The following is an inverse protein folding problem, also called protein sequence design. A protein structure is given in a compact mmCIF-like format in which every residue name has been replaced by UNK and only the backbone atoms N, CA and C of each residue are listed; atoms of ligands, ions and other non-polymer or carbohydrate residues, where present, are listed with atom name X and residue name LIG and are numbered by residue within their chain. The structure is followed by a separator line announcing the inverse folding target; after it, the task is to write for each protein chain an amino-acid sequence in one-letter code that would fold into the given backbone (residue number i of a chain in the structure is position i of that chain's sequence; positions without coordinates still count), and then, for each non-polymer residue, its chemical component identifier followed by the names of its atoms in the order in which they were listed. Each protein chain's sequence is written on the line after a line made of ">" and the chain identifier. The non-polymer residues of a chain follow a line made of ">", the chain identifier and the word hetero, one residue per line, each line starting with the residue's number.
data_IF_021383835618
#
_entry.id   IF_021383835618
#
_cell.length_a   1.000
_cell.length_b   1.000
_cell.length_c   1.000
_cell.angle_alpha   90.00
_cell.angle_beta   90.00
_cell.angle_gamma   90.00
#
_symmetry.space_group_name_H-M   'P 1'
#
loop_
_entity.id
_entity.type
_entity.pdbx_description
1 polymer ?
#
# COMPACT_ATOMS: atom_id res chain seq x y z
N UNK A 1 -18.62 3.02 1.61
CA UNK A 1 -19.76 2.42 1.11
C UNK A 1 -20.68 3.84 1.24
N UNK A 2 -20.55 4.62 2.08
CA UNK A 2 -21.48 6.11 2.01
C UNK A 2 -20.78 7.10 1.39
N UNK A 3 -19.36 7.23 1.70
CA UNK A 3 -19.01 8.23 0.33
C UNK A 3 -19.12 8.09 -1.00
N UNK A 4 -19.01 6.76 -0.98
CA UNK A 4 -18.99 6.24 -3.22
C UNK A 4 -20.62 6.24 -3.31
N UNK A 5 -21.70 6.14 -2.41
CA UNK A 5 -22.58 5.97 -2.82
C UNK A 5 -23.61 7.61 -2.49
N UNK A 6 -23.03 8.19 -2.00
CA UNK A 6 -24.14 9.76 -1.75
C UNK A 6 -23.37 11.04 -1.93
N UNK A 7 -21.66 10.39 -2.55
CA UNK A 7 -21.04 11.93 -2.26
C UNK A 7 -20.21 11.38 -3.82
N UNK A 8 -20.99 10.31 -4.58
CA UNK A 8 -20.25 9.99 -5.84
C UNK A 8 -18.47 10.09 -5.86
N UNK A 9 -18.00 10.09 -4.73
CA UNK A 9 -16.34 10.50 -4.64
C UNK A 9 -15.66 8.93 -4.67
N UNK A 10 -15.35 8.86 -6.11
CA UNK A 10 -14.65 7.49 -6.77
C UNK A 10 -13.29 7.65 -6.94
N UNK A 11 -12.72 6.39 -6.20
CA UNK A 11 -11.37 6.83 -6.58
C UNK A 11 -10.36 6.64 -8.03
N UNK A 12 -9.83 7.07 -8.11
CA UNK A 12 -9.40 7.75 -9.84
C UNK A 12 -7.59 6.43 -9.97
N UNK A 13 -7.69 7.00 -10.99
CA UNK A 13 -6.02 6.28 -11.68
C UNK A 13 -5.42 7.07 -10.79
N UNK A 14 -5.62 8.28 -11.05
CA UNK A 14 -4.44 9.74 -10.51
C UNK A 14 -4.40 9.16 -9.37
N UNK A 15 -5.87 9.32 -8.66
CA UNK A 15 -5.68 9.32 -7.03
C UNK A 15 -4.60 7.74 -6.25
N UNK A 16 -4.61 7.02 -7.30
CA UNK A 16 -4.23 5.47 -6.83
C UNK A 16 -2.70 5.71 -6.84
N UNK A 17 -2.26 6.61 -7.56
CA UNK A 17 -0.63 6.56 -8.41
C UNK A 17 -0.22 7.92 -7.07
N UNK A 18 -0.93 8.57 -6.92
CA UNK A 18 -0.72 9.96 -5.96
C UNK A 18 -0.84 8.92 -4.39
N UNK A 19 -1.57 8.29 -4.15
CA UNK A 19 -1.50 7.12 -2.76
C UNK A 19 -0.65 6.54 -2.58
N UNK A 20 -0.23 5.95 -3.67
CA UNK A 20 0.92 5.07 -4.11
C UNK A 20 1.92 5.95 -3.61
N UNK A 21 2.38 6.69 -4.24
CA UNK A 21 3.65 7.87 -3.72
C UNK A 21 3.29 8.20 -2.69
N UNK A 22 2.23 8.74 -1.82
CA UNK A 22 2.78 9.35 -0.27
C UNK A 22 2.59 7.96 0.87
N UNK A 23 2.13 6.64 0.26
CA UNK A 23 2.33 5.58 0.76
C UNK A 23 4.66 5.25 0.74
N UNK A 24 4.79 5.85 -0.38
CA UNK A 24 6.09 5.19 -0.52
C UNK A 24 6.89 6.66 0.12
N UNK A 25 6.29 8.00 0.38
CA UNK A 25 6.69 8.84 1.02
C UNK A 25 6.87 8.50 2.89
N UNK A 26 6.09 7.80 3.13
CA UNK A 26 5.62 7.59 4.74
C UNK A 26 6.98 6.25 5.06
N UNK A 27 6.44 5.04 4.37
CA UNK A 27 8.07 4.52 4.09
C UNK A 27 9.29 5.18 4.12
N UNK A 28 9.47 6.10 3.71
CA UNK A 28 10.91 6.87 3.34
C UNK A 28 11.31 7.51 4.41
N UNK A 29 10.06 8.28 4.99
CA UNK A 29 10.06 8.91 6.90
C UNK A 29 10.36 8.38 7.81
N UNK A 30 9.40 7.20 7.63
CA UNK A 30 9.77 6.10 8.95
C UNK A 30 11.09 5.45 8.77
N UNK A 31 11.37 4.92 7.87
CA UNK A 31 13.18 4.74 7.94
C UNK A 31 13.73 5.50 8.34
N UNK A 32 13.57 6.80 7.89
CA UNK A 32 14.38 7.71 8.84
C UNK A 32 14.27 8.24 10.14
N UNK A 33 13.04 7.81 10.86
CA UNK A 33 13.09 8.08 11.82
C UNK A 33 13.25 5.95 13.08
N UNK A 34 13.25 5.58 12.19
CA UNK A 34 13.43 4.25 12.51
C UNK A 34 14.74 4.10 12.61
N UNK A 35 16.05 4.67 11.75
CA UNK A 35 17.35 4.94 12.15
C UNK A 35 18.04 5.60 13.08
N UNK A 36 17.07 7.29 13.14
CA UNK A 36 17.57 7.97 13.86
C UNK A 36 16.86 7.69 15.52
N UNK A 37 15.97 6.68 15.81
CA UNK A 37 15.51 6.47 17.32
C UNK A 37 16.00 4.70 17.42
N UNK A 38 17.02 4.64 16.50
CA UNK A 38 17.53 2.87 17.06
C UNK A 38 15.94 1.83 17.06
N UNK A 39 14.80 2.03 16.59
CA UNK A 39 13.12 1.65 16.68
C UNK A 39 13.03 0.64 15.42
N UNK A 40 12.48 -0.20 15.15
CA UNK A 40 11.88 -0.70 13.95
C UNK A 40 10.57 -0.63 13.60
N UNK A 41 9.95 0.55 13.83
CA UNK A 41 8.28 0.28 13.23
C UNK A 41 8.12 0.26 12.15
N UNK A 42 6.94 -0.31 12.12
CA UNK A 42 6.12 -1.18 10.71
C UNK A 42 7.04 -1.89 10.45
N UNK A 43 8.30 -2.42 10.87
CA UNK A 43 9.03 -3.72 10.72
C UNK A 43 9.93 -3.66 9.42
N UNK A 44 10.40 -2.10 9.23
CA UNK A 44 11.02 -1.93 7.99
C UNK A 44 12.42 -2.16 7.79
N UNK A 45 13.02 -2.21 8.89
CA UNK A 45 14.80 -2.86 9.32
C UNK A 45 14.98 -4.14 9.42
N UNK A 46 13.74 -4.80 9.58
CA UNK A 46 13.98 -5.89 9.80
C UNK A 46 12.57 -7.15 10.30
N UNK A 47 12.42 -8.32 10.46
CA UNK A 47 11.68 -8.77 10.90
C UNK A 47 11.03 -8.71 12.04
N UNK A 48 9.84 -8.80 12.63
CA UNK A 48 9.40 -9.37 14.32
C UNK A 48 10.06 -10.54 14.86
N UNK A 49 10.63 -10.38 16.13
CA UNK A 49 10.92 -11.59 16.22
C UNK A 49 10.22 -12.91 16.85
N UNK A 50 8.70 -12.48 16.71
CA UNK A 50 7.76 -13.51 17.18
C UNK A 50 7.33 -13.89 15.00
N UNK A 51 6.97 -15.13 15.44
CA UNK A 51 6.35 -15.69 13.80
C UNK A 51 5.48 -14.77 13.14
N UNK A 52 5.86 -14.76 12.19
CA UNK A 52 4.69 -13.71 11.31
C UNK A 52 4.77 -14.02 10.00
N UNK A 53 4.39 -13.72 9.25
CA UNK A 53 3.46 -14.05 7.83
C UNK A 53 4.78 -13.39 7.20
N UNK A 54 6.01 -12.42 7.27
CA UNK A 54 7.34 -11.58 6.61
C UNK A 54 8.10 -13.04 6.65
N UNK A 55 7.82 -14.04 7.38
CA UNK A 55 8.76 -15.03 7.82
C UNK A 55 8.82 -16.04 6.50
N UNK A 56 7.98 -15.59 5.10
CA UNK A 56 7.98 -16.67 3.90
C UNK A 56 8.08 -15.99 3.13
N UNK A 57 8.43 -14.45 3.33
CA UNK A 57 8.59 -13.46 2.45
C UNK A 57 10.21 -12.99 1.49
N UNK A 58 11.07 -14.19 2.25
CA UNK A 58 12.75 -14.05 2.35
C UNK A 58 13.26 -12.82 2.68
N UNK A 59 14.56 -12.99 2.47
CA UNK A 59 15.31 -11.78 3.80
C UNK A 59 15.26 -10.45 3.63
N UNK A 60 15.75 -9.50 4.36
CA UNK A 60 15.59 -8.00 4.30
C UNK A 60 16.73 -7.70 3.06
N UNK A 61 16.30 -6.69 2.17
CA UNK A 61 15.31 -6.28 2.49
C UNK A 61 14.19 -6.72 0.97
N UNK A 62 14.40 -7.81 0.77
CA UNK A 62 13.32 -8.76 -0.41
C UNK A 62 12.16 -8.71 0.58
N UNK A 63 12.09 -9.41 1.34
CA UNK A 63 10.27 -8.84 1.63
C UNK A 63 9.59 -7.91 1.68
N UNK A 64 10.24 -6.49 1.63
CA UNK A 64 9.97 -5.18 1.21
C UNK A 64 9.22 -5.09 0.23
N UNK A 65 9.99 -5.23 -0.74
CA UNK A 65 9.41 -5.27 -2.24
C UNK A 65 8.41 -6.10 -2.69
N UNK A 66 8.43 -7.24 -2.03
CA UNK A 66 7.18 -8.41 -2.04
C UNK A 66 5.64 -7.82 -1.38
N UNK A 67 5.92 -6.91 0.04
CA UNK A 67 4.81 -6.15 0.90
C UNK A 67 4.66 -5.03 0.03
N UNK A 68 5.38 -4.39 -1.15
CA UNK A 68 5.07 -3.33 -1.67
C UNK A 68 4.15 -3.79 -2.96
N UNK A 69 4.54 -4.57 -3.53
CA UNK A 69 3.87 -5.38 -4.47
C UNK A 69 2.49 -5.53 -4.42
N UNK A 70 2.35 -6.44 -3.48
CA UNK A 70 1.26 -6.71 -2.57
C UNK A 70 0.41 -5.84 -2.25
N UNK A 71 0.86 -4.36 -1.76
CA UNK A 71 0.15 -3.55 -1.95
C UNK A 71 -0.17 -2.86 -2.50
N UNK A 72 0.29 -2.67 -4.00
CA UNK A 72 -0.15 -2.79 -5.30
C UNK A 72 -1.19 -3.02 -5.33
N UNK A 73 -1.09 -4.34 -5.15
CA UNK A 73 -2.07 -5.41 -5.71
C UNK A 73 -3.33 -5.29 -5.24
N UNK A 74 -3.25 -4.54 -3.72
CA UNK A 74 -4.42 -4.26 -3.39
C UNK A 74 -5.25 -3.09 -3.57
N UNK A 75 -4.35 -2.16 -4.24
CA UNK A 75 -4.78 -0.66 -4.68
C UNK A 75 -5.49 -0.83 -6.06
N UNK A 76 -4.66 -2.13 -6.70
CA UNK A 76 -5.52 -2.46 -8.03
C UNK A 76 -6.85 -2.91 -7.63
N UNK A 77 -6.99 -3.79 -6.39
CA UNK A 77 -8.06 -5.16 -6.70
C UNK A 77 -9.47 -3.76 -6.32
N UNK A 78 -9.04 -2.45 -5.53
CA UNK A 78 -9.73 -1.77 -4.64
C UNK A 78 -10.40 -1.00 -6.11
N UNK A 79 -9.71 -0.89 -7.15
CA UNK A 79 -10.08 0.07 -8.27
C UNK A 79 -11.21 -0.45 -9.60
N UNK A 80 -10.50 -2.09 -9.42
CA UNK A 80 -11.12 -2.96 -10.33
C UNK A 80 -12.82 -3.19 -10.27
N UNK A 81 -13.49 -2.46 -9.38
CA UNK A 81 -15.34 -3.01 -9.60
C UNK A 81 -15.65 -1.82 -9.85
N UNK A 82 -14.62 -0.41 -9.66
CA UNK A 82 -14.74 0.79 -10.36
C UNK A 82 -14.88 1.49 -11.19
N UNK A 83 -13.18 1.03 -11.84
CA UNK A 83 -12.43 1.22 -13.50
C UNK A 83 -14.46 0.52 -13.88
N UNK A 84 -14.46 -0.75 -13.70
CA UNK A 84 -15.32 -1.64 -15.01
C UNK A 84 -16.69 -0.79 -15.14
N UNK A 85 -17.74 -0.04 -13.43
CA UNK A 85 -18.51 0.19 -13.76
C UNK A 85 -18.43 1.71 -14.91
N UNK A 86 -17.56 2.60 -14.74
CA UNK A 86 -17.36 3.47 -15.67
C UNK A 86 -16.82 3.12 -17.51
N UNK A 87 -16.27 2.00 -17.33
CA UNK A 87 -16.18 1.60 -18.86
C UNK A 87 -17.45 1.21 -19.12
N UNK A 88 -18.23 0.64 -18.92
CA UNK A 88 -19.85 0.51 -19.28
C UNK A 88 -20.45 1.86 -19.35
N UNK A 89 -20.50 2.72 -18.86
CA UNK A 89 -21.52 3.85 -18.79
C UNK A 89 -21.28 4.59 -20.27
N UNK A 90 -19.76 4.15 -20.50
CA UNK A 90 -19.74 5.13 -21.89
C UNK A 90 -19.40 4.51 -22.97
N UNK A 91 -20.76 3.42 -22.96
CA UNK A 91 -20.80 2.62 -24.26
C UNK A 91 -22.31 2.47 -24.23
#
# INVERSE_FOLDING_TARGET
>A
VYITRVFDLYPTTRGLFRSFGLLQLYVLVVLGLNLLLGSNYVYILGKPPTASPLDYLGPWPWYLLVVEALALLMFFLVYLPIGWRKARQTG
#
